data_IF_598062148931
#
_entry.id   IF_598062148931
#
_cell.length_a   1.000
_cell.length_b   1.000
_cell.length_c   1.000
_cell.angle_alpha   90.00
_cell.angle_beta   90.00
_cell.angle_gamma   90.00
#
_symmetry.space_group_name_H-M   'P 1'
#
loop_
_entity.id
_entity.type
_entity.pdbx_description
1 polymer ?
#
# COMPACT_ATOMS: atom_id res chain seq x y z
N UNK A 1 -16.89 -0.41 9.09
CA UNK A 1 -15.27 -0.81 8.72
C UNK A 1 -15.31 -1.88 9.78
N UNK A 2 -14.17 -2.88 9.57
CA UNK A 2 -13.98 -3.66 10.25
C UNK A 2 -13.09 -3.43 11.32
N UNK A 3 -13.03 -4.03 12.29
CA UNK A 3 -12.22 -3.75 13.35
C UNK A 3 -10.80 -3.78 13.31
N UNK A 4 -10.18 -4.97 12.67
CA UNK A 4 -9.33 -5.09 12.08
C UNK A 4 -8.16 -4.01 11.45
N UNK A 5 -9.22 -3.28 10.70
CA UNK A 5 -9.05 -2.29 9.95
C UNK A 5 -9.13 -0.73 11.28
N UNK A 6 -9.92 -0.37 11.77
CA UNK A 6 -9.59 0.14 12.70
C UNK A 6 -8.45 0.62 13.15
N UNK A 7 -8.30 -0.87 13.75
CA UNK A 7 -6.91 -0.77 14.23
C UNK A 7 -5.54 -0.43 14.09
N UNK A 8 -5.69 -0.72 12.82
CA UNK A 8 -4.54 -0.18 11.87
C UNK A 8 -5.03 0.93 11.14
N UNK A 9 -5.75 1.63 10.79
CA UNK A 9 -6.39 3.23 10.56
C UNK A 9 -5.62 4.15 12.11
N UNK A 10 -5.91 3.56 13.09
CA UNK A 10 -5.55 4.26 14.45
C UNK A 10 -4.39 4.14 14.54
N UNK A 11 -3.10 3.24 13.79
CA UNK A 11 -1.69 2.81 13.91
C UNK A 11 -1.44 4.36 12.92
N UNK A 12 -1.63 4.08 11.62
CA UNK A 12 -1.72 4.83 10.16
C UNK A 12 -1.80 6.02 10.50
N UNK A 13 -2.92 6.75 11.39
CA UNK A 13 -3.41 8.59 11.83
C UNK A 13 -2.49 8.79 13.35
N UNK A 14 -1.26 8.06 13.21
CA UNK A 14 -0.31 8.91 14.26
C UNK A 14 0.09 10.48 14.48
N UNK A 15 0.06 10.77 15.60
CA UNK A 15 0.27 12.68 15.61
C UNK A 15 1.82 12.58 15.19
N UNK A 16 2.83 11.52 15.57
CA UNK A 16 4.48 11.56 15.27
C UNK A 16 4.62 11.74 13.74
N UNK A 17 3.95 11.82 12.42
CA UNK A 17 4.41 11.74 11.45
C UNK A 17 3.48 13.75 11.13
N UNK A 18 4.82 14.19 10.79
CA UNK A 18 4.34 15.82 10.15
C UNK A 18 4.20 15.53 8.76
N UNK A 19 4.78 14.63 7.89
CA UNK A 19 4.60 15.36 6.68
C UNK A 19 2.87 15.24 5.92
N UNK A 20 2.63 16.22 5.35
CA UNK A 20 1.72 15.91 4.24
C UNK A 20 1.15 14.74 3.69
N UNK A 21 2.19 14.47 2.92
CA UNK A 21 2.59 12.99 2.14
C UNK A 21 1.75 11.73 2.33
N UNK A 22 2.06 11.77 3.81
CA UNK A 22 1.83 10.87 4.67
C UNK A 22 0.21 10.59 4.99
N UNK A 23 0.06 11.92 5.31
CA UNK A 23 -1.66 11.81 5.44
C UNK A 23 -2.29 11.53 4.24
N UNK A 24 -2.02 12.10 2.80
CA UNK A 24 -2.44 11.82 1.50
C UNK A 24 -2.54 10.17 1.22
N UNK A 25 -1.82 9.90 1.87
CA UNK A 25 -1.12 8.01 1.45
C UNK A 25 -2.49 7.11 2.31
N UNK A 26 -2.08 7.53 3.48
CA UNK A 26 -3.33 6.94 4.50
C UNK A 26 -4.74 7.37 4.12
N UNK A 27 -5.16 8.61 2.95
CA UNK A 27 -6.12 8.70 2.57
C UNK A 27 -6.59 8.01 1.68
N UNK A 28 -5.70 7.98 0.64
CA UNK A 28 -6.15 6.91 -0.73
C UNK A 28 -5.98 5.57 -0.19
N UNK A 29 -5.17 4.92 0.64
CA UNK A 29 -4.84 3.59 1.56
C UNK A 29 -6.53 3.11 1.50
N UNK A 30 -7.24 4.21 2.85
CA UNK A 30 -8.15 3.96 3.50
C UNK A 30 -9.55 4.00 1.95
N UNK A 31 -9.71 5.20 1.48
CA UNK A 31 -10.25 5.09 -0.01
C UNK A 31 -10.08 3.70 -0.35
N UNK A 32 -9.07 3.23 -0.95
CA UNK A 32 -9.40 1.84 -1.80
C UNK A 32 -9.92 0.61 -0.96
N UNK A 33 -9.25 0.55 0.28
CA UNK A 33 -9.77 -0.23 1.11
C UNK A 33 -11.45 -0.35 1.51
N UNK A 34 -11.81 0.94 1.41
CA UNK A 34 -13.42 1.04 1.32
C UNK A 34 -13.80 0.83 0.56
N UNK A 35 -13.52 1.38 -0.95
CA UNK A 35 -14.04 0.79 -2.22
C UNK A 35 -13.81 -0.75 -2.51
N UNK A 36 -12.99 -1.81 -1.69
CA UNK A 36 -12.56 -2.89 -1.85
C UNK A 36 -13.51 -3.60 -0.79
N UNK A 37 -14.56 -2.70 0.34
CA UNK A 37 -15.68 -3.54 0.80
C UNK A 37 -14.62 -4.15 2.04
N UNK A 38 -13.23 -3.82 2.49
CA UNK A 38 -12.49 -3.84 3.74
C UNK A 38 -12.00 -5.70 3.41
N UNK A 39 -12.89 -5.95 2.23
CA UNK A 39 -11.90 -7.41 2.09
C UNK A 39 -10.37 -8.15 1.60
N UNK A 40 -9.93 -9.30 1.75
CA UNK A 40 -8.41 -9.69 1.04
C UNK A 40 -9.06 -10.18 -0.52
N UNK A 41 -8.80 -8.73 -1.09
CA UNK A 41 -9.21 -9.01 -2.60
C UNK A 41 -7.89 -9.73 -3.48
N UNK A 42 -7.72 -10.97 -2.72
CA UNK A 42 -6.37 -12.05 -3.75
C UNK A 42 -5.53 -12.55 -2.38
N UNK A 43 -4.56 -13.34 -2.88
CA UNK A 43 -3.61 -13.67 -2.10
C UNK A 43 -2.97 -12.19 -1.50
N UNK A 44 -1.93 -12.73 -0.39
CA UNK A 44 -1.10 -11.76 0.23
C UNK A 44 -0.13 -11.91 -0.70
N UNK A 45 0.66 -10.15 -0.89
CA UNK A 45 1.47 -10.10 -1.69
C UNK A 45 2.96 -11.00 -1.27
N UNK A 46 3.58 -10.95 -2.28
CA UNK A 46 4.54 -12.34 -2.73
C UNK A 46 5.23 -12.14 -1.11
N UNK A 47 5.66 -13.26 -0.58
CA UNK A 47 6.24 -13.27 0.67
C UNK A 47 7.87 -13.45 0.42
N UNK A 48 8.20 -13.68 -0.72
CA UNK A 48 9.56 -13.90 -0.93
C UNK A 48 10.07 -12.36 -0.30
N UNK A 49 11.65 -12.21 0.15
CA UNK A 49 11.78 -11.25 0.37
C UNK A 49 10.92 -9.91 1.99
N UNK A 50 9.65 -10.19 1.64
CA UNK A 50 9.26 -9.26 2.95
C UNK A 50 10.09 -9.03 4.20
N UNK A 51 10.52 -8.05 4.50
CA UNK A 51 10.75 -7.90 5.91
C UNK A 51 10.06 -8.71 6.78
N UNK A 52 11.40 -8.98 8.17
CA UNK A 52 10.22 -10.02 9.30
C UNK A 52 9.77 -9.04 10.41
N UNK A 53 9.84 -7.56 9.90
CA UNK A 53 8.79 -6.83 10.90
C UNK A 53 7.40 -7.08 10.23
N UNK A 54 7.16 -7.50 9.20
CA UNK A 54 5.93 -7.49 8.69
C UNK A 54 5.61 -9.04 9.10
N UNK A 55 6.36 -10.25 9.09
CA UNK A 55 5.94 -11.46 9.54
C UNK A 55 5.64 -11.21 10.97
N UNK A 56 6.40 -10.85 11.72
CA UNK A 56 6.06 -10.16 13.13
C UNK A 56 4.83 -9.69 13.67
N UNK A 57 4.53 -8.83 12.74
CA UNK A 57 2.65 -8.07 12.75
C UNK A 57 1.82 -8.33 12.75
N UNK A 58 1.83 -9.13 11.14
CA UNK A 58 0.84 -10.07 11.36
C UNK A 58 0.69 -11.30 11.79
N UNK A 59 1.54 -11.97 12.46
CA UNK A 59 1.37 -12.90 13.60
C UNK A 59 0.68 -12.51 14.45
N UNK A 60 0.95 -11.43 15.32
CA UNK A 60 0.74 -10.57 16.39
C UNK A 60 -0.87 -10.20 16.08
N UNK A 61 -1.29 -10.35 15.47
CA UNK A 61 -2.92 -9.99 14.53
C UNK A 61 -2.83 -8.13 14.74
N UNK A 62 -1.77 -7.77 14.17
CA UNK A 62 -1.41 -6.25 14.21
C UNK A 62 -2.37 -5.42 15.32
N UNK A 63 -2.14 -5.75 16.23
CA UNK A 63 -2.53 -4.86 17.61
C UNK A 63 -2.10 -3.75 18.15
N UNK A 64 -2.59 -2.83 18.33
CA UNK A 64 -2.43 -1.51 19.20
C UNK A 64 -1.30 -1.97 19.87
N UNK A 65 -1.35 -2.68 20.79
CA UNK A 65 -0.29 -3.54 22.12
C UNK A 65 1.17 -3.04 21.57
N UNK A 66 1.22 -3.65 20.04
CA UNK A 66 2.55 -3.81 19.71
C UNK A 66 2.38 -3.19 18.09
N UNK A 67 2.22 -1.92 18.12
CA UNK A 67 2.17 -1.20 16.80
C UNK A 67 3.16 -1.26 16.17
N UNK A 68 5.01 -1.76 17.08
CA UNK A 68 5.59 -0.99 16.53
C UNK A 68 6.62 -2.68 16.75
N UNK A 69 7.43 -3.07 15.30
CA UNK A 69 8.18 -4.34 15.63
C UNK A 69 9.54 -4.29 16.28
N UNK A 70 9.43 -5.02 17.80
CA UNK A 70 10.41 -4.68 18.33
C UNK A 70 11.47 -5.11 17.76
N UNK A 71 11.70 -5.94 16.73
CA UNK A 71 12.73 -6.63 15.97
C UNK A 71 13.49 -4.78 15.20
N UNK A 72 13.05 -4.14 15.13
CA UNK A 72 13.97 -2.47 14.61
C UNK A 72 13.84 -1.90 16.11
N UNK A 73 14.19 -2.81 17.36
CA UNK A 73 14.60 -1.36 18.34
C UNK A 73 16.33 -1.72 18.37
N UNK A 74 16.79 -2.24 17.50
CA UNK A 74 18.59 -1.92 17.61
C UNK A 74 18.71 -0.74 16.00
N UNK A 75 19.55 0.00 16.29
CA UNK A 75 20.74 1.32 15.25
C UNK A 75 20.87 -0.46 13.68
N UNK A 76 21.71 -1.25 14.08
CA UNK A 76 21.96 -2.26 12.98
C UNK A 76 20.48 -2.54 11.95
N UNK A 77 19.66 -2.87 12.67
CA UNK A 77 18.11 -3.01 12.41
C UNK A 77 17.83 -1.92 11.34
N UNK A 78 17.49 -0.44 12.22
CA UNK A 78 17.06 0.68 11.08
C UNK A 78 17.97 0.66 9.61
N UNK A 79 19.39 0.44 9.52
CA UNK A 79 20.15 1.04 8.48
C UNK A 79 19.60 -0.66 7.63
N UNK A 80 19.40 -1.63 7.79
CA UNK A 80 18.75 -2.41 6.84
C UNK A 80 17.39 -2.35 6.78
N UNK A 81 16.44 -2.13 7.57
CA UNK A 81 14.80 -2.27 6.90
C UNK A 81 14.56 -1.41 5.97
N UNK A 82 14.85 -0.12 5.86
CA UNK A 82 15.00 0.61 4.47
C UNK A 82 15.21 -0.25 2.95
N UNK A 83 16.28 -0.82 3.58
CA UNK A 83 17.02 -1.95 1.84
C UNK A 83 16.15 -3.09 2.05
N UNK A 84 15.55 -3.38 2.91
CA UNK A 84 14.51 -4.56 3.10
C UNK A 84 13.14 -3.77 2.31
N UNK A 85 12.74 -3.11 2.50
CA UNK A 85 11.67 -2.41 2.09
C UNK A 85 11.50 -2.37 1.25
N UNK A 86 12.30 -1.49 0.48
CA UNK A 86 12.83 -0.81 -0.96
C UNK A 86 12.72 -2.22 -1.71
N UNK A 87 13.95 -3.21 -1.33
CA UNK A 87 13.66 -4.10 -2.15
C UNK A 87 12.78 -4.94 -2.33
N UNK A 88 11.87 -5.49 -1.03
CA UNK A 88 10.55 -6.31 -1.10
C UNK A 88 9.30 -5.41 -2.03
N UNK A 89 9.29 -4.33 -1.71
CA UNK A 89 8.43 -3.36 -2.99
C UNK A 89 8.83 -3.68 -4.54
N UNK A 90 10.33 -3.48 -4.70
CA UNK A 90 10.54 -3.63 -5.94
C UNK A 90 10.39 -5.17 -6.53
N UNK A 91 10.36 -6.55 -5.54
CA UNK A 91 10.09 -7.35 -5.92
C UNK A 91 8.67 -8.05 -6.33
N UNK A 92 7.70 -7.14 -5.44
CA UNK A 92 6.61 -7.34 -5.34
C UNK A 92 5.34 -6.87 -6.83
N UNK A 93 6.44 -5.32 -7.33
CA UNK A 93 5.86 -4.89 -8.36
C UNK A 93 5.86 -5.81 -9.45
N UNK A 94 5.19 -5.44 -10.73
CA UNK A 94 4.89 -6.26 -11.82
C UNK A 94 5.93 -5.62 -13.25
N UNK A 95 6.75 -6.91 -13.48
CA UNK A 95 7.78 -6.63 -14.34
C UNK A 95 7.88 -5.69 -15.52
N UNK A 96 6.48 -4.74 -16.05
CA UNK A 96 6.43 -3.49 -16.61
C UNK A 96 6.56 -2.35 -15.80
N UNK A 97 6.84 -2.24 -14.31
CA UNK A 97 7.04 -1.27 -13.52
C UNK A 97 8.47 -1.41 -13.28
N UNK A 98 9.16 -2.04 -13.29
CA UNK A 98 10.71 -2.44 -13.47
C UNK A 98 11.27 -2.20 -14.20
N UNK A 99 11.15 -2.02 -15.32
CA UNK A 99 12.00 -1.58 -16.62
C UNK A 99 13.06 -0.38 -16.70
N UNK A 100 14.30 -0.55 -16.56
CA UNK A 100 15.66 0.27 -16.19
C UNK A 100 15.88 0.21 -14.86
N UNK A 101 15.27 -0.27 -14.12
CA UNK A 101 15.49 -0.37 -12.73
C UNK A 101 15.71 -2.56 -11.76
N UNK A 102 16.73 -2.47 -11.78
CA UNK A 102 17.30 -3.59 -11.32
C UNK A 102 17.70 -3.45 -9.61
N UNK A 103 17.82 -2.52 -8.86
CA UNK A 103 18.23 -2.40 -7.81
C UNK A 103 17.91 -1.27 -6.82
N UNK A 104 17.67 -1.55 -5.62
CA UNK A 104 17.40 -0.73 -5.13
C UNK A 104 17.35 0.81 -5.43
N UNK A 105 19.40 0.52 -5.31
CA UNK A 105 19.74 2.56 -5.56
C UNK A 105 19.01 2.87 -7.14
N UNK A 106 18.75 2.15 -7.87
CA UNK A 106 18.25 2.68 -9.39
C UNK A 106 17.04 3.10 -9.24
N UNK A 107 16.16 2.61 -8.04
CA UNK A 107 14.95 2.65 -7.81
C UNK A 107 14.44 3.90 -7.21
N UNK A 108 15.55 4.15 -5.94
CA UNK A 108 15.86 5.45 -5.07
C UNK A 108 16.47 6.73 -5.92
N UNK A 109 16.64 6.49 -7.40
CA UNK A 109 17.34 7.20 -8.09
C UNK A 109 16.46 8.07 -9.53
N UNK A 110 15.64 7.18 -9.99
CA UNK A 110 14.88 7.69 -10.85
C UNK A 110 13.29 6.80 -10.61
N UNK A 111 13.09 6.42 -10.33
CA UNK A 111 11.76 5.60 -9.28
C UNK A 111 11.19 4.56 -10.17
N UNK A 112 9.82 3.89 -10.26
CA UNK A 112 9.75 2.94 -11.52
C UNK A 112 8.82 3.52 -11.94
N UNK A 113 8.30 2.93 -13.25
CA UNK A 113 8.15 3.52 -14.57
C UNK A 113 6.42 3.68 -13.88
N UNK A 114 5.78 4.30 -14.50
CA UNK A 114 4.37 5.38 -14.25
C UNK A 114 3.06 4.92 -15.06
N UNK A 115 3.35 5.15 -16.63
CA UNK A 115 2.91 5.85 -18.09
C UNK A 115 2.77 4.27 -18.90
N UNK A 116 3.18 3.18 -18.66
CA UNK A 116 2.58 1.95 -19.24
C UNK A 116 0.85 1.58 -18.62
N UNK A 117 0.67 0.97 -19.94
CA UNK A 117 -0.35 0.23 -20.31
C UNK A 117 -0.68 -0.54 -18.94
N UNK A 118 0.19 -1.22 -18.12
CA UNK A 118 0.17 -2.53 -17.49
C UNK A 118 -0.97 -2.37 -16.26
N UNK A 119 -1.10 -3.80 -16.27
CA UNK A 119 -2.22 -3.82 -14.57
C UNK A 119 -1.34 -3.60 -13.33
N UNK A 120 -1.59 -3.70 -12.57
CA UNK A 120 -1.47 -3.24 -10.81
C UNK A 120 -2.51 -4.69 -10.09
N UNK A 121 -2.90 -5.45 -11.17
CA UNK A 121 -4.12 -6.70 -10.24
C UNK A 121 -3.16 -7.35 -9.43
N UNK A 122 -2.14 -7.76 -9.80
CA UNK A 122 -0.85 -8.28 -8.60
C UNK A 122 -0.62 -7.88 -7.36
N UNK A 123 -0.89 -6.42 -7.27
CA UNK A 123 -0.59 -5.46 -6.36
C UNK A 123 -2.01 -5.79 -5.26
N UNK A 124 -2.71 -6.65 -4.51
CA UNK A 124 -3.53 -6.55 -4.11
C UNK A 124 -4.24 -5.50 -3.26
N UNK A 125 -5.04 -5.32 -2.72
CA UNK A 125 -5.88 -4.62 -1.14
C UNK A 125 -5.56 -5.52 -0.33
N UNK A 126 -6.21 -4.83 0.78
CA UNK A 126 -6.17 -5.91 1.78
C UNK A 126 -4.95 -5.90 3.18
N UNK A 127 -5.56 -6.61 4.22
CA UNK A 127 -4.44 -6.29 5.45
C UNK A 127 -3.05 -7.02 5.28
N UNK A 128 -3.58 -8.18 4.09
CA UNK A 128 -1.79 -8.72 3.59
C UNK A 128 -1.42 -8.32 2.49
N UNK A 129 -2.41 -7.44 1.70
CA UNK A 129 -1.82 -6.65 0.52
C UNK A 129 -1.22 -5.36 0.74
N UNK A 130 -1.62 -3.99 -0.18
CA UNK A 130 -0.35 -2.73 0.30
C UNK A 130 -0.73 -2.35 1.55
N UNK A 131 -1.98 -2.74 2.49
CA UNK A 131 -1.86 -2.26 3.87
C UNK A 131 -0.50 -2.87 5.08
N UNK A 132 0.37 -3.80 3.93
CA UNK A 132 1.59 -4.35 4.86
C UNK A 132 2.99 -3.23 4.48
N UNK A 133 2.85 -2.61 3.01
CA UNK A 133 3.98 -1.59 2.82
C UNK A 133 3.76 -0.80 3.39
N UNK A 134 2.21 0.11 3.51
CA UNK A 134 1.97 1.23 3.93
C UNK A 134 2.40 1.04 5.88
N UNK A 135 2.36 -0.51 6.31
CA UNK A 135 3.03 -0.65 7.50
C UNK A 135 4.60 -0.46 7.54
N UNK A 136 5.07 -0.78 6.49
CA UNK A 136 6.53 -0.80 6.50
C UNK A 136 7.17 0.78 6.01
N UNK A 137 6.36 1.73 5.77
CA UNK A 137 6.62 3.30 5.36
C UNK A 137 6.46 3.96 6.79
N UNK A 138 5.43 3.20 7.68
CA UNK A 138 5.19 3.89 9.21
C UNK A 138 6.67 3.56 9.60
N UNK A 139 7.02 2.01 10.09
CA UNK A 139 8.03 1.88 10.67
C UNK A 139 9.76 2.20 10.17
N UNK A 140 9.82 2.46 8.72
CA UNK A 140 11.24 3.03 8.04
C UNK A 140 10.87 4.23 8.98
N UNK A 141 10.16 5.86 8.58
CA UNK A 141 9.71 6.76 9.12
C UNK A 141 10.17 6.61 10.99
N UNK A 142 9.79 5.63 11.66
CA UNK A 142 9.98 5.94 13.05
C UNK A 142 11.62 5.52 13.55
N UNK A 143 11.77 4.47 12.43
CA UNK A 143 13.13 4.34 13.28
C UNK A 143 14.44 5.13 12.46
N UNK A 144 14.09 5.95 11.26
CA UNK A 144 15.24 6.99 10.48
C UNK A 144 15.29 8.45 11.26
N UNK A 145 14.24 8.53 12.36
CA UNK A 145 14.48 9.58 13.18
C UNK A 145 14.52 10.61 12.31
N UNK A 146 14.41 10.81 10.94
CA UNK A 146 14.09 12.23 10.49
C UNK A 146 13.16 12.78 10.46
N UNK A 147 13.38 14.05 11.05
CA UNK A 147 11.82 14.88 11.69
C UNK A 147 10.88 14.95 10.14
N UNK A 148 11.15 15.32 9.25
CA UNK A 148 10.15 15.36 8.17
C UNK A 148 9.91 13.81 7.45
N UNK A 149 10.66 12.75 7.61
CA UNK A 149 10.78 11.84 6.59
C UNK A 149 12.36 12.39 5.92
N UNK A 150 12.78 10.89 5.69
CA UNK A 150 13.90 11.05 4.63
C UNK A 150 13.76 11.61 2.95
N UNK A 151 14.23 12.06 1.82
CA UNK A 151 14.42 12.22 0.52
C UNK A 151 13.96 10.83 0.22
N UNK A 152 13.99 9.64 0.08
CA UNK A 152 14.14 7.95 0.06
C UNK A 152 13.28 7.55 0.70
N UNK A 153 12.47 8.23 1.61
CA UNK A 153 11.35 7.63 2.09
C UNK A 153 10.07 8.44 1.60
N UNK A 154 10.45 9.94 1.29
CA UNK A 154 9.46 10.80 0.18
C UNK A 154 9.18 9.77 -0.88
N UNK A 155 10.28 9.49 -1.73
CA UNK A 155 10.28 8.94 -2.64
C UNK A 155 9.60 7.51 -3.03
N UNK A 156 9.86 6.64 -2.04
CA UNK A 156 9.27 5.44 -1.47
C UNK A 156 7.61 6.02 -1.21
N UNK A 157 7.08 6.70 -0.37
CA UNK A 157 5.75 7.24 -0.38
C UNK A 157 4.95 7.70 -1.33
N UNK A 158 5.34 8.27 -2.41
CA UNK A 158 4.78 8.86 -3.91
C UNK A 158 4.95 7.53 -4.49
N UNK A 159 5.61 6.87 -4.37
CA UNK A 159 5.78 5.83 -5.40
C UNK A 159 4.54 4.47 -5.01
N UNK A 160 4.56 4.78 -3.99
CA UNK A 160 2.86 3.62 -3.30
C UNK A 160 1.82 4.71 -3.18
N UNK A 161 2.00 5.94 -3.37
CA UNK A 161 0.65 6.70 -3.02
C UNK A 161 0.25 6.36 -4.93
N UNK A 162 0.91 6.93 -5.27
CA UNK A 162 1.00 6.79 -6.53
C UNK A 162 -0.11 5.07 -7.25
N UNK A 163 0.62 4.20 -6.89
CA UNK A 163 -0.17 2.85 -7.23
C UNK A 163 -1.83 2.85 -6.42
N UNK A 164 -1.98 3.47 -5.08
CA UNK A 164 -2.98 3.46 -4.39
C UNK A 164 -3.90 4.11 -5.34
N UNK A 165 -3.38 5.56 -5.69
CA UNK A 165 -4.67 6.01 -6.75
C UNK A 165 -4.65 5.48 -7.92
N UNK A 166 -3.52 4.77 -8.97
CA UNK A 166 -4.17 4.39 -9.79
C UNK A 166 -5.01 2.57 -9.94
N UNK A 167 -5.02 2.66 -8.57
CA UNK A 167 -5.79 1.03 -8.31
C UNK A 167 -7.19 1.60 -8.24
N UNK A 168 -7.54 2.48 -7.60
CA UNK A 168 -8.56 3.37 -6.73
C UNK A 168 -9.31 3.75 -7.95
N UNK A 169 -8.91 4.55 -9.05
CA UNK A 169 -9.22 5.03 -10.62
C UNK A 169 -9.56 3.58 -11.15
N UNK A 170 -8.97 2.57 -11.19
CA UNK A 170 -9.43 1.25 -12.06
C UNK A 170 -10.45 0.74 -11.21
N UNK A 171 -10.57 0.65 -10.26
CA UNK A 171 -11.95 0.29 -9.08
C UNK A 171 -13.43 0.58 -9.40
N UNK A 172 -12.90 2.42 -9.33
CA UNK A 172 -14.53 3.19 -10.17
C UNK A 172 -14.53 2.97 -11.14
N UNK A 173 -13.57 2.92 -12.45
CA UNK A 173 -13.83 2.89 -13.69
C UNK A 173 -14.32 1.24 -13.91
N UNK A 174 -14.08 -0.34 -13.66
CA UNK A 174 -14.45 -1.36 -13.27
C UNK A 174 -16.19 -1.50 -12.76
N UNK A 175 -16.32 -0.70 -11.96
CA UNK A 175 -17.38 -0.60 -11.20
C UNK A 175 -18.81 0.38 -12.11
N UNK A 176 -18.38 1.54 -12.69
CA UNK A 176 -19.20 1.93 -13.76
C UNK A 176 -19.54 1.73 -15.23
N UNK A 177 -18.78 0.62 -15.69
CA UNK A 177 -19.02 -0.22 -16.09
C UNK A 177 -19.84 -1.64 -16.28
N UNK A 178 -19.97 -1.64 -14.71
CA UNK A 178 -21.07 -3.08 -14.32
C UNK A 178 -21.84 -2.68 -14.06
N UNK A 179 -22.48 -1.42 -14.01
CA UNK A 179 -24.13 -1.13 -14.13
C UNK A 179 -24.97 -1.09 -16.17
N UNK A 180 -25.55 -2.03 -16.18
CA UNK A 180 -26.56 -1.71 -16.92
C UNK A 180 -27.92 -1.00 -16.77
N UNK A 181 -27.63 0.24 -17.83
CA UNK A 181 -28.76 0.92 -17.90
C UNK A 181 -30.57 0.17 -17.54
N UNK A 182 -30.82 -0.06 -16.62
CA UNK A 182 -32.13 -0.36 -16.34
C UNK A 182 -33.08 0.34 -17.31
N UNK A 183 -33.35 0.30 -18.41
CA UNK A 183 -34.24 1.01 -18.82
C UNK A 183 -35.38 0.55 -18.75
N UNK A 184 -37.09 0.58 -18.72
CA UNK A 184 -38.37 -0.08 -18.73
C UNK A 184 -38.95 -0.20 -19.72
N UNK A 185 -38.72 -1.34 -19.88
CA UNK A 185 -39.55 -1.80 -21.29
C UNK A 185 -40.50 -1.67 -20.98
N UNK A 186 -41.25 -0.20 -21.51
CA UNK A 186 -42.69 -0.05 -22.08
C UNK A 186 -43.35 -1.06 -22.68
N UNK A 187 -44.35 -2.52 -21.86
CA UNK A 187 -45.15 -3.30 -22.75
C UNK A 187 -46.43 -2.60 -23.35
N UNK A 188 -46.14 -1.90 -24.72
CA UNK A 188 -47.76 -1.15 -25.21
C UNK A 188 -48.64 -2.64 -25.32
N UNK A 189 -49.71 -2.72 -24.57
CA UNK A 189 -50.59 -3.68 -25.08
C UNK A 189 -51.27 -3.23 -26.38
N UNK A 190 -51.54 -4.21 -27.32
CA UNK A 190 -52.14 -4.46 -28.75
C UNK A 190 -53.91 -4.27 -28.26
N UNK A 191 -54.08 -3.89 -28.88
CA UNK A 191 -55.46 -4.02 -29.91
C UNK A 191 -56.57 -4.81 -29.34
#
# INVERSE_FOLDING_TARGET
MPEKFEVVLAQFRTEDIKSSRWGELVNEWLALETAAGFEERGPALRAKGRPDAVHWWVHRNRRTKHPFPTLLDSEDAHDLFYLETVKWWLAVNPDWRKVGVETQTEFLRQGLAKNVDGDLDELYSGLNGLTSVVACLLWWYRVEKVSEGSEMWHQMVDDVLWVLTEKLRAQHSKRGASQPDESPSTKRARK
#
